data_IF_598360689220
#
_entry.id   IF_598360689220
#
_cell.length_a   1.000
_cell.length_b   1.000
_cell.length_c   1.000
_cell.angle_alpha   90.00
_cell.angle_beta   90.00
_cell.angle_gamma   90.00
#
_symmetry.space_group_name_H-M   'P 1'
#
loop_
_entity.id
_entity.type
_entity.pdbx_description
1 polymer ?
#
# COMPACT_ATOMS: atom_id res chain seq x y z
N UNK A 1 -26.80 21.20 4.91
CA UNK A 1 -25.56 20.18 3.94
C UNK A 1 -25.23 21.16 2.76
N UNK A 2 -24.10 20.79 2.60
CA UNK A 2 -23.03 21.76 1.38
C UNK A 2 -22.87 20.70 0.35
N UNK A 3 -22.88 21.20 -0.98
CA UNK A 3 -22.30 20.77 -2.08
C UNK A 3 -22.16 21.76 -3.37
N UNK A 4 -21.42 21.86 -3.63
CA UNK A 4 -20.49 22.76 -4.53
C UNK A 4 -19.38 22.89 -4.86
N UNK A 5 -18.81 21.76 -5.82
CA UNK A 5 -17.83 21.61 -6.54
C UNK A 5 -16.46 21.72 -5.30
N UNK A 6 -16.85 21.01 -4.65
CA UNK A 6 -16.05 20.72 -2.98
C UNK A 6 -14.29 20.37 -3.24
N UNK A 7 -13.71 21.07 -3.14
CA UNK A 7 -12.26 20.29 -2.98
C UNK A 7 -11.95 19.78 -1.70
N UNK A 8 -10.87 19.50 -1.28
CA UNK A 8 -10.40 19.00 -0.23
C UNK A 8 -9.32 20.47 0.09
N UNK A 9 -9.22 21.33 -0.35
CA UNK A 9 -8.99 22.56 0.23
C UNK A 9 -10.17 23.44 0.66
N UNK A 10 -11.10 23.47 0.21
CA UNK A 10 -12.23 24.03 0.55
C UNK A 10 -13.06 23.33 1.40
N UNK A 11 -12.43 21.85 2.29
CA UNK A 11 -13.02 21.45 2.68
C UNK A 11 -11.88 21.81 4.40
N UNK A 12 -11.19 22.09 3.98
CA UNK A 12 -9.94 22.25 5.31
C UNK A 12 -10.42 23.87 5.78
N UNK A 13 -10.99 24.55 4.56
CA UNK A 13 -11.02 26.43 4.72
C UNK A 13 -12.50 26.09 5.61
N UNK A 14 -13.35 25.31 5.05
CA UNK A 14 -14.58 25.05 5.95
C UNK A 14 -14.33 24.76 7.22
N UNK A 15 -13.74 23.60 7.51
CA UNK A 15 -13.26 23.36 8.91
C UNK A 15 -12.65 24.22 9.97
N UNK A 16 -11.84 25.49 9.16
CA UNK A 16 -11.35 26.41 9.81
C UNK A 16 -12.30 27.46 10.35
N UNK A 17 -13.79 27.37 9.97
CA UNK A 17 -14.82 28.64 10.12
C UNK A 17 -15.93 28.09 10.46
N UNK A 18 -16.62 28.67 11.54
CA UNK A 18 -17.44 28.31 12.45
C UNK A 18 -18.65 28.02 11.14
N UNK A 19 -18.99 27.16 11.15
CA UNK A 19 -20.25 26.79 10.20
C UNK A 19 -21.33 25.47 10.49
N UNK A 20 -22.71 25.92 10.42
CA UNK A 20 -23.51 24.90 11.12
C UNK A 20 -23.91 23.66 9.83
N UNK A 21 -22.92 22.90 9.27
CA UNK A 21 -22.70 22.14 7.92
C UNK A 21 -22.82 20.88 8.49
N UNK A 22 -23.66 20.02 8.75
CA UNK A 22 -23.55 18.44 9.47
C UNK A 22 -22.99 17.57 8.20
N UNK A 23 -23.44 17.74 6.91
CA UNK A 23 -23.20 17.34 5.58
C UNK A 23 -22.38 17.55 4.23
N UNK A 24 -21.59 17.12 3.95
CA UNK A 24 -21.10 17.44 2.64
C UNK A 24 -20.81 16.66 1.31
N UNK A 25 -21.72 16.86 0.37
CA UNK A 25 -21.90 16.30 -0.70
C UNK A 25 -20.50 16.59 -1.53
N UNK A 26 -19.26 15.89 -1.96
CA UNK A 26 -18.47 15.55 -2.74
C UNK A 26 -18.45 15.46 -4.46
N UNK A 27 -19.05 15.22 -5.26
CA UNK A 27 -19.07 15.15 -6.61
C UNK A 27 -17.44 15.19 -7.32
N UNK A 28 -17.86 15.85 -8.36
CA UNK A 28 -16.53 16.12 -9.40
C UNK A 28 -15.32 15.85 -8.85
N UNK A 29 -14.67 16.36 -7.79
CA UNK A 29 -13.57 16.29 -7.46
C UNK A 29 -13.04 14.79 -6.67
N UNK A 30 -14.32 14.12 -6.22
CA UNK A 30 -14.21 12.88 -5.54
C UNK A 30 -13.99 11.94 -6.36
N UNK A 31 -15.05 11.72 -7.35
CA UNK A 31 -15.40 10.75 -8.38
C UNK A 31 -13.66 10.81 -9.99
N UNK A 32 -13.66 12.03 -9.87
CA UNK A 32 -12.32 12.44 -11.31
C UNK A 32 -11.21 12.52 -10.57
N UNK A 33 -11.16 12.59 -9.38
CA UNK A 33 -9.87 12.99 -8.63
C UNK A 33 -8.30 13.92 -9.65
N UNK A 34 -9.16 15.09 -9.81
CA UNK A 34 -8.63 16.36 -11.39
C UNK A 34 -6.88 16.30 -11.01
N UNK A 35 -6.54 16.53 -9.72
CA UNK A 35 -5.01 16.39 -9.52
C UNK A 35 -4.22 15.70 -10.28
N UNK A 36 -4.86 13.85 -9.83
CA UNK A 36 -4.24 12.95 -10.14
C UNK A 36 -5.29 11.70 -10.97
N UNK A 37 -5.31 12.04 -12.03
CA UNK A 37 -6.91 11.01 -13.05
C UNK A 37 -6.03 9.61 -13.09
N UNK A 38 -4.96 9.46 -13.09
CA UNK A 38 -4.31 7.94 -12.59
C UNK A 38 -3.58 7.68 -11.50
N UNK A 39 -3.75 6.22 -11.43
CA UNK A 39 -2.49 5.99 -10.17
C UNK A 39 -1.19 5.52 -11.03
N UNK A 40 -1.14 5.50 -11.95
CA UNK A 40 0.13 4.54 -12.56
C UNK A 40 0.56 3.44 -12.58
N UNK A 41 -0.74 2.66 -12.00
CA UNK A 41 -0.36 1.05 -11.79
C UNK A 41 0.55 0.30 -12.70
N UNK A 42 0.80 -0.41 -12.90
CA UNK A 42 2.27 -1.37 -14.23
C UNK A 42 1.72 -2.93 -13.42
N UNK A 43 1.69 -3.80 -14.67
CA UNK A 43 1.65 -5.00 -14.42
C UNK A 43 2.84 -5.47 -15.34
N UNK A 44 4.03 -6.26 -14.57
CA UNK A 44 5.23 -6.69 -15.25
C UNK A 44 5.63 -8.11 -14.79
N UNK A 45 6.17 -8.93 -15.59
CA UNK A 45 6.69 -10.08 -15.70
C UNK A 45 7.65 -10.30 -14.80
N UNK A 46 7.72 -10.86 -13.27
CA UNK A 46 9.47 -10.88 -12.63
C UNK A 46 9.84 -12.22 -12.54
N UNK A 47 8.63 -13.17 -13.02
CA UNK A 47 9.43 -14.71 -13.02
C UNK A 47 9.02 -15.88 -13.80
N UNK A 48 9.41 -16.86 -14.83
CA UNK A 48 9.02 -17.82 -15.40
C UNK A 48 10.18 -19.16 -15.24
N UNK A 49 8.98 -19.96 -15.09
CA UNK A 49 9.00 -21.37 -14.62
C UNK A 49 10.55 -21.06 -13.71
N UNK A 50 10.35 -20.65 -12.82
CA UNK A 50 11.37 -20.70 -11.59
C UNK A 50 12.47 -19.58 -12.13
N UNK A 51 12.55 -19.33 -12.94
CA UNK A 51 13.54 -18.19 -13.41
C UNK A 51 13.29 -16.70 -13.02
N UNK A 52 13.86 -16.40 -12.39
CA UNK A 52 13.83 -14.41 -12.24
C UNK A 52 14.39 -13.67 -13.23
N UNK A 53 13.05 -12.66 -13.55
CA UNK A 53 13.51 -11.93 -14.87
C UNK A 53 13.42 -10.35 -14.12
N UNK A 54 14.24 -10.11 -14.73
CA UNK A 54 14.10 -7.89 -14.62
C UNK A 54 14.28 -7.90 -16.12
N UNK A 55 13.53 -6.14 -16.15
CA UNK A 55 13.60 -5.67 -17.28
C UNK A 55 14.26 -4.02 -16.51
N UNK A 56 15.62 -4.17 -17.47
CA UNK A 56 16.36 -3.01 -17.26
C UNK A 56 15.68 -1.84 -18.06
N UNK A 57 15.89 -0.31 -17.43
CA UNK A 57 15.49 0.72 -18.15
C UNK A 57 16.69 1.78 -17.59
N UNK A 58 17.08 2.86 -18.94
CA UNK A 58 17.66 3.94 -18.74
C UNK A 58 17.37 4.76 -17.41
N UNK A 59 15.93 4.85 -17.09
CA UNK A 59 15.39 4.86 -15.75
C UNK A 59 15.58 4.50 -15.08
N UNK A 60 16.41 4.17 -13.83
CA UNK A 60 16.54 3.33 -12.38
C UNK A 60 14.98 2.79 -11.59
N UNK A 61 14.25 4.57 -12.27
CA UNK A 61 12.97 4.46 -11.03
C UNK A 61 12.07 3.18 -12.05
N UNK A 62 12.31 3.03 -13.29
CA UNK A 62 11.56 1.60 -13.85
C UNK A 62 11.98 0.84 -14.09
N UNK A 63 13.42 0.12 -13.50
CA UNK A 63 13.95 -1.21 -13.46
C UNK A 63 13.12 -1.67 -12.30
N UNK A 64 12.76 -3.19 -12.78
CA UNK A 64 12.17 -3.83 -12.29
C UNK A 64 13.02 -4.97 -10.47
N UNK A 65 12.04 -5.04 -9.89
CA UNK A 65 12.67 -6.15 -8.96
C UNK A 65 12.18 -7.21 -9.24
N UNK A 66 13.60 -8.17 -9.48
CA UNK A 66 13.18 -9.66 -10.18
C UNK A 66 12.31 -10.82 -9.18
N UNK A 67 11.73 -12.00 -9.77
CA UNK A 67 11.64 -12.82 -8.67
C UNK A 67 10.26 -13.04 -8.02
N UNK A 68 9.22 -14.33 -7.94
CA UNK A 68 8.47 -14.06 -6.97
C UNK A 68 8.71 -13.54 -5.79
N UNK A 69 7.62 -12.61 -5.39
CA UNK A 69 7.74 -11.84 -3.84
C UNK A 69 6.45 -12.02 -2.76
N UNK A 70 6.75 -12.26 -2.08
CA UNK A 70 5.73 -11.65 -0.57
C UNK A 70 6.17 -10.39 -0.33
N UNK A 71 4.82 -9.88 0.26
CA UNK A 71 5.37 -8.48 1.11
C UNK A 71 4.79 -7.96 2.10
N UNK A 72 5.30 -7.89 3.60
CA UNK A 72 5.05 -7.98 4.94
C UNK A 72 5.06 -6.05 5.29
N UNK A 73 4.17 -5.93 6.09
CA UNK A 73 4.27 -4.68 6.94
C UNK A 73 4.70 -4.76 8.35
N UNK A 74 5.42 -4.14 8.64
CA UNK A 74 6.10 -4.21 10.10
C UNK A 74 5.82 -2.85 10.92
N UNK A 75 5.43 -3.27 12.04
CA UNK A 75 5.17 -1.89 12.69
C UNK A 75 6.05 -2.27 14.47
N UNK A 76 5.99 -0.76 14.89
CA UNK A 76 6.44 -0.58 15.95
C UNK A 76 5.78 -1.19 17.65
N UNK A 77 6.61 -1.58 18.42
CA UNK A 77 5.65 -1.88 19.64
C UNK A 77 3.99 -0.46 19.94
N UNK A 78 4.37 0.64 19.49
CA UNK A 78 3.42 1.47 19.43
C UNK A 78 2.30 1.16 18.59
N UNK A 79 2.38 0.36 17.64
CA UNK A 79 1.16 -0.15 16.39
C UNK A 79 1.28 0.62 15.68
N UNK A 80 2.26 1.80 15.09
CA UNK A 80 2.46 2.65 13.92
C UNK A 80 3.34 1.55 12.87
N UNK A 81 3.32 1.74 11.64
CA UNK A 81 3.98 1.08 10.84
C UNK A 81 5.62 1.56 10.16
N UNK A 82 6.31 1.10 10.69
CA UNK A 82 7.84 1.11 10.52
C UNK A 82 8.30 1.11 8.52
N UNK A 83 8.09 0.36 7.77
CA UNK A 83 8.07 -0.12 6.42
C UNK A 83 7.47 -1.02 6.03
N UNK A 84 7.14 -1.65 4.80
CA UNK A 84 6.86 -2.38 3.99
C UNK A 84 7.99 -3.08 3.53
N UNK A 85 8.39 -4.50 3.69
CA UNK A 85 9.20 -5.11 3.63
C UNK A 85 8.72 -6.30 2.29
N UNK A 86 9.92 -6.42 1.76
CA UNK A 86 9.72 -7.01 0.11
C UNK A 86 10.36 -8.48 0.36
N UNK A 87 10.21 -9.62 0.16
CA UNK A 87 11.13 -11.10 0.34
C UNK A 87 10.74 -11.66 -0.96
N UNK A 88 11.26 -12.65 -1.28
CA UNK A 88 11.11 -13.86 -2.42
C UNK A 88 10.04 -14.66 -1.62
N UNK A 89 9.67 -15.16 -2.21
CA UNK A 89 8.50 -15.97 -2.15
C UNK A 89 9.04 -17.32 -1.50
N UNK A 90 10.13 -17.63 -1.92
CA UNK A 90 10.99 -18.75 -1.29
C UNK A 90 11.21 -18.82 0.39
N UNK A 91 11.66 -17.11 1.03
CA UNK A 91 12.24 -16.85 2.10
C UNK A 91 11.61 -17.40 3.14
N UNK A 92 11.60 -17.51 4.61
CA UNK A 92 10.52 -17.36 5.56
C UNK A 92 10.38 -16.03 6.23
N UNK A 93 9.02 -16.01 6.23
CA UNK A 93 8.31 -14.88 6.73
C UNK A 93 9.24 -14.59 8.07
N UNK A 94 9.07 -13.21 8.17
CA UNK A 94 10.08 -12.22 8.51
C UNK A 94 8.74 -12.54 10.37
N UNK A 95 9.62 -12.37 11.46
CA UNK A 95 8.68 -12.72 12.55
C UNK A 95 8.70 -11.78 13.84
N UNK A 96 8.03 -11.44 14.53
CA UNK A 96 7.77 -10.47 15.38
C UNK A 96 9.05 -10.72 16.56
N UNK A 97 9.75 -9.64 17.07
CA UNK A 97 10.57 -9.62 18.02
C UNK A 97 11.98 -10.26 17.47
N UNK A 98 12.01 -10.45 16.29
CA UNK A 98 13.41 -11.10 15.64
C UNK A 98 14.04 -9.97 14.35
N UNK A 99 14.93 -9.57 14.83
CA UNK A 99 15.80 -8.48 13.77
C UNK A 99 15.74 -8.67 12.12
N UNK A 100 14.89 -8.01 11.38
CA UNK A 100 15.48 -8.32 10.09
C UNK A 100 16.38 -7.32 9.81
N UNK A 101 17.66 -7.75 8.66
CA UNK A 101 18.29 -7.39 7.47
C UNK A 101 17.34 -6.63 6.25
N UNK A 102 17.39 -5.39 6.08
CA UNK A 102 16.75 -5.28 4.70
C UNK A 102 17.54 -4.12 3.62
N UNK A 103 17.51 -3.84 2.36
CA UNK A 103 17.73 -3.40 2.02
C UNK A 103 16.61 -1.90 1.15
N UNK A 104 17.18 -0.49 1.76
CA UNK A 104 16.19 0.73 1.24
C UNK A 104 16.53 0.25 -0.37
N UNK A 105 15.03 0.17 -1.02
CA UNK A 105 15.27 0.66 -2.35
C UNK A 105 15.12 2.26 -3.05
N UNK A 106 16.19 2.54 -3.82
CA UNK A 106 16.59 4.06 -4.04
C UNK A 106 17.93 3.62 -4.52
N UNK A 107 18.84 5.20 -4.88
CA UNK A 107 20.04 5.30 -5.27
C UNK A 107 21.27 4.84 -4.42
N UNK A 108 20.54 4.60 -3.12
CA UNK A 108 22.14 4.08 -2.28
C UNK A 108 21.42 3.21 -1.62
N UNK A 109 21.98 1.69 -1.85
CA UNK A 109 21.08 0.81 -1.31
C UNK A 109 21.92 0.77 0.24
N UNK A 110 21.07 1.10 0.76
CA UNK A 110 21.50 1.63 2.18
C UNK A 110 21.00 0.16 3.49
N UNK A 111 21.42 -0.42 3.90
CA UNK A 111 21.35 -1.53 4.75
C UNK A 111 20.35 -1.08 6.19
N UNK A 112 19.66 -1.44 6.91
CA UNK A 112 18.49 -1.23 7.60
C UNK A 112 18.75 -2.32 8.09
N UNK A 113 18.68 -2.51 9.78
CA UNK A 113 17.95 -3.34 10.88
C UNK A 113 16.99 -2.91 11.59
N UNK A 114 16.23 -4.20 11.00
CA UNK A 114 14.90 -3.15 12.13
C UNK A 114 13.92 -4.56 12.58
N UNK A 115 13.91 -4.23 14.02
CA UNK A 115 12.92 -5.26 14.75
C UNK A 115 11.83 -4.84 14.92
N UNK A 116 10.81 -5.21 14.06
CA UNK A 116 9.24 -5.57 14.40
C UNK A 116 8.54 -5.90 15.60
N UNK A 117 7.57 -5.11 16.11
CA UNK A 117 6.76 -5.44 17.23
C UNK A 117 5.42 -6.58 16.78
N UNK A 118 5.40 -6.58 15.32
CA UNK A 118 4.23 -7.07 14.73
C UNK A 118 4.59 -6.99 13.44
N UNK A 119 3.82 -7.91 13.14
CA UNK A 119 4.43 -8.39 11.43
C UNK A 119 3.00 -8.57 10.60
N UNK A 120 2.85 -7.76 9.58
CA UNK A 120 1.23 -8.48 8.79
C UNK A 120 1.63 -8.54 7.48
N UNK A 121 1.31 -9.63 6.82
CA UNK A 121 1.12 -9.72 5.16
C UNK A 121 0.42 -9.33 4.34
N UNK A 122 0.71 -8.57 3.44
CA UNK A 122 -0.46 -7.32 2.72
C UNK A 122 -0.68 -8.23 1.76
N UNK A 123 -0.11 -9.62 1.13
CA UNK A 123 -0.96 -10.80 -0.15
C UNK A 123 -2.11 -11.27 0.77
N UNK A 124 -3.17 -11.52 0.06
CA UNK A 124 -3.91 -12.39 0.23
C UNK A 124 -4.41 -13.44 -1.00
N UNK A 125 -4.18 -14.33 -1.39
CA UNK A 125 -5.08 -15.47 -2.09
C UNK A 125 -6.40 -15.43 -2.34
N UNK A 126 -6.55 -14.54 -3.62
CA UNK A 126 -8.58 -14.83 -3.57
C UNK A 126 -8.72 -15.69 -3.96
N UNK A 127 -7.56 -15.74 -5.38
CA UNK A 127 -8.05 -16.51 -6.52
C UNK A 127 -7.43 -17.31 -6.80
N UNK A 128 -7.39 -18.78 -6.91
CA UNK A 128 -6.34 -19.48 -7.27
C UNK A 128 -6.87 -21.05 -7.88
N UNK A 129 -6.12 -21.34 -9.06
CA UNK A 129 -6.67 -22.43 -9.87
C UNK A 129 -7.67 -22.34 -10.55
N UNK A 130 -7.80 -21.30 -10.82
CA UNK A 130 -9.49 -21.27 -11.74
C UNK A 130 -10.46 -20.51 -10.92
N UNK A 131 -10.58 -21.00 -9.30
CA UNK A 131 -11.33 -21.24 -7.91
C UNK A 131 -11.34 -19.70 -7.00
N UNK A 132 -12.56 -19.15 -6.74
CA UNK A 132 -12.48 -18.30 -5.87
C UNK A 132 -11.71 -18.53 -4.46
N UNK A 133 -11.07 -18.27 -4.16
CA UNK A 133 -10.12 -18.76 -2.44
C UNK A 133 -10.68 -18.21 -1.09
N UNK A 134 -11.16 -16.67 -1.36
CA UNK A 134 -11.10 -16.39 -0.08
C UNK A 134 -12.36 -14.98 -0.87
N UNK A 135 -13.30 -14.39 -0.18
CA UNK A 135 -14.16 -13.38 -0.46
C UNK A 135 -14.75 -12.14 0.63
N UNK A 136 -14.43 -11.05 0.59
CA UNK A 136 -14.69 -10.38 1.26
C UNK A 136 -15.90 -9.65 1.36
N UNK A 137 -16.87 -9.54 2.32
CA UNK A 137 -17.70 -8.51 2.65
C UNK A 137 -17.67 -7.26 2.57
N UNK A 138 -18.64 -5.99 1.69
CA UNK A 138 -17.75 -4.57 1.74
C UNK A 138 -17.21 -4.28 3.34
N UNK A 139 -18.47 -4.84 4.21
CA UNK A 139 -18.28 -4.14 5.38
C UNK A 139 -17.23 -4.63 6.27
N UNK A 140 -16.48 -5.66 5.72
CA UNK A 140 -14.82 -5.86 6.23
C UNK A 140 -13.93 -4.74 5.86
N UNK A 141 -14.35 -4.47 4.53
CA UNK A 141 -13.38 -3.61 3.85
C UNK A 141 -13.10 -2.31 4.30
N UNK A 142 -14.48 -2.01 4.40
CA UNK A 142 -14.65 -0.36 5.25
C UNK A 142 -13.69 -0.60 6.46
N UNK A 143 -14.29 -1.27 7.82
CA UNK A 143 -13.26 -1.35 8.75
C UNK A 143 -11.67 -1.75 8.37
N UNK A 144 -11.15 -1.75 7.50
CA UNK A 144 -9.59 -1.85 7.27
C UNK A 144 -9.13 -0.53 7.07
N UNK A 145 -9.91 0.48 6.13
CA UNK A 145 -9.77 1.71 6.07
C UNK A 145 -9.67 3.14 7.33
N UNK A 146 -10.22 2.16 8.44
CA UNK A 146 -10.10 3.32 9.82
C UNK A 146 -9.11 3.64 10.01
N UNK A 147 -8.55 4.36 9.61
CA UNK A 147 -7.56 4.97 10.72
C UNK A 147 -7.50 5.39 12.23
N UNK A 148 -7.36 5.28 13.03
CA UNK A 148 -6.93 5.04 14.69
C UNK A 148 -7.71 6.11 14.69
N UNK A 149 -8.25 6.48 15.52
CA UNK A 149 -9.16 8.09 16.45
C UNK A 149 -7.67 8.13 17.10
#
# INVERSE_FOLDING_TARGET
MASNNISEENLKELQCQEHEIDYIGVGTNLVTCPLQPSLGCVYKLTEVNGKARIKLSEDQSKTTLPGRKNSYRLYSPDGHPLLDLLTLHSEEAPRAGEEVQCCALGRKMERLQVTAANVEPLLSVYFERGQVALTEKLENLLNTFRLPR
#
